data_IF_622824257409
#
_entry.id   IF_622824257409
#
_cell.length_a   1.000
_cell.length_b   1.000
_cell.length_c   1.000
_cell.angle_alpha   90.00
_cell.angle_beta   90.00
_cell.angle_gamma   90.00
#
_symmetry.space_group_name_H-M   'P 1'
#
loop_
_entity.id
_entity.type
_entity.pdbx_description
1 polymer ?
#
# COMPACT_ATOMS: atom_id res chain seq x y z
N UNK A 1 -5.71 1.22 14.11
CA UNK A 1 -5.93 0.57 13.27
C UNK A 1 -5.56 1.41 12.24
N UNK A 2 -5.69 2.86 12.07
CA UNK A 2 -5.25 3.84 11.22
C UNK A 2 -3.42 4.50 11.63
N UNK A 3 -2.92 3.91 12.86
CA UNK A 3 -1.19 3.74 12.63
C UNK A 3 -0.89 2.51 12.27
N UNK A 4 -1.60 1.41 12.43
CA UNK A 4 -0.70 0.23 11.67
C UNK A 4 -0.90 0.75 9.88
N UNK A 5 -2.01 1.28 9.47
CA UNK A 5 -1.89 1.38 8.09
C UNK A 5 -1.14 2.11 7.80
N UNK A 6 -0.24 3.48 8.55
CA UNK A 6 0.77 4.15 8.19
C UNK A 6 1.56 3.08 8.40
N UNK A 7 1.91 2.29 8.73
CA UNK A 7 3.39 1.82 8.92
C UNK A 7 3.46 0.40 7.80
N UNK A 8 2.14 0.20 7.34
CA UNK A 8 1.95 -0.53 6.12
C UNK A 8 2.20 0.35 5.11
N UNK A 9 1.69 1.37 4.33
CA UNK A 9 2.41 2.20 3.53
C UNK A 9 3.78 2.42 3.86
N UNK A 10 3.89 2.73 4.57
CA UNK A 10 5.53 3.45 4.85
C UNK A 10 6.23 1.69 4.62
N UNK A 11 5.84 0.87 4.36
CA UNK A 11 6.59 -0.59 4.06
C UNK A 11 6.31 -0.97 2.69
N UNK A 12 5.23 -0.64 1.76
CA UNK A 12 4.90 -0.88 0.65
C UNK A 12 5.81 0.24 -0.13
N UNK A 13 5.83 1.95 0.28
CA UNK A 13 6.85 2.68 -0.23
C UNK A 13 8.51 2.35 0.18
N UNK A 14 8.74 1.85 1.00
CA UNK A 14 10.13 2.03 1.38
C UNK A 14 10.53 0.84 1.60
N UNK A 15 10.30 -0.32 1.89
CA UNK A 15 11.01 -1.82 1.26
C UNK A 15 11.63 -1.74 0.33
N UNK A 16 12.88 -2.07 0.21
CA UNK A 16 13.85 -2.11 -1.42
C UNK A 16 13.57 -3.81 -2.09
N UNK A 17 12.26 -4.04 -1.88
CA UNK A 17 12.34 -5.48 -2.37
C UNK A 17 9.96 -5.86 -1.90
N UNK A 18 10.06 -6.81 -3.35
CA UNK A 18 8.86 -6.72 -3.42
C UNK A 18 7.86 -7.83 -1.59
N UNK A 19 7.12 -7.52 -1.40
CA UNK A 19 6.37 -8.02 -0.43
C UNK A 19 5.17 -8.30 -0.52
N UNK A 20 4.69 -9.21 -0.80
CA UNK A 20 3.18 -9.55 -1.44
C UNK A 20 2.02 -9.07 -0.69
N UNK A 21 2.63 -9.67 0.46
CA UNK A 21 1.53 -9.54 1.94
C UNK A 21 0.80 -7.93 2.95
N UNK A 22 2.40 -7.37 1.85
CA UNK A 22 2.00 -5.37 2.32
C UNK A 22 0.51 -5.55 1.40
N UNK A 23 0.82 -6.10 -0.18
CA UNK A 23 -0.71 -5.39 -0.72
C UNK A 23 -1.49 -5.86 -0.44
N UNK A 24 -1.99 -6.81 -0.29
CA UNK A 24 -2.82 -7.84 0.87
C UNK A 24 -3.57 -7.02 1.68
N UNK A 25 -2.32 -6.61 3.04
CA UNK A 25 -2.56 -5.76 4.06
C UNK A 25 -3.56 -4.44 3.33
N UNK A 26 -2.88 -3.57 2.44
CA UNK A 26 -3.37 -2.59 2.13
C UNK A 26 -4.85 -2.56 1.76
N UNK A 27 -4.62 -3.53 0.50
CA UNK A 27 -6.41 -3.89 -0.11
C UNK A 27 -7.34 -4.02 1.26
N UNK A 28 -7.27 -5.08 2.19
CA UNK A 28 -7.95 -5.39 3.89
C UNK A 28 -8.08 -3.65 4.01
N UNK A 29 -7.05 -2.93 4.63
CA UNK A 29 -7.05 -1.38 5.15
C UNK A 29 -8.64 -0.65 4.40
N UNK A 30 -8.29 -0.90 3.19
CA UNK A 30 -8.93 -0.08 1.80
C UNK A 30 -10.74 -0.71 2.28
N UNK A 31 -10.66 -2.12 1.69
CA UNK A 31 -12.11 -2.38 1.97
C UNK A 31 -12.71 -2.11 3.38
N UNK A 32 -12.36 -2.53 4.26
CA UNK A 32 -12.67 -1.93 5.71
C UNK A 32 -12.97 -0.53 5.65
N UNK A 33 -12.59 0.49 5.00
CA UNK A 33 -12.68 1.58 4.66
C UNK A 33 -11.75 2.73 6.17
N UNK A 34 -10.23 1.84 6.17
CA UNK A 34 -9.89 2.33 7.33
C UNK A 34 -8.99 4.06 6.71
N UNK A 35 -8.48 4.71 7.37
CA UNK A 35 -8.04 5.99 7.05
C UNK A 35 -6.73 5.68 7.96
N UNK A 36 -5.52 6.08 6.53
CA UNK A 36 -4.29 5.76 7.20
C UNK A 36 -4.05 7.63 7.96
N UNK A 37 -3.07 7.22 9.08
CA UNK A 37 -2.87 8.30 9.76
C UNK A 37 -1.36 8.98 9.03
N UNK A 38 -1.33 10.29 8.33
CA UNK A 38 -1.03 11.02 7.55
C UNK A 38 0.15 11.54 8.42
N UNK A 39 -0.19 12.20 9.48
CA UNK A 39 0.84 12.93 10.61
C UNK A 39 1.82 11.96 10.86
N UNK A 40 1.20 10.38 11.42
CA UNK A 40 2.17 9.15 11.44
C UNK A 40 3.16 8.79 10.35
N UNK A 41 2.72 8.53 9.40
CA UNK A 41 3.11 8.28 8.04
C UNK A 41 4.42 8.92 7.71
N UNK A 42 4.07 10.02 7.45
CA UNK A 42 4.79 11.39 7.39
C UNK A 42 6.52 11.12 8.41
N UNK A 43 6.21 10.93 9.41
CA UNK A 43 6.94 11.00 11.01
C UNK A 43 8.00 9.61 10.51
N UNK A 44 7.38 8.57 10.09
CA UNK A 44 7.60 7.15 9.58
C UNK A 44 8.80 7.38 8.44
N UNK A 45 8.19 8.17 7.61
CA UNK A 45 8.82 8.46 6.07
C UNK A 45 10.24 9.59 6.01
N UNK A 46 10.17 10.55 6.92
CA UNK A 46 11.66 11.03 7.51
C UNK A 46 11.93 10.58 7.61
N UNK A 47 11.98 9.50 9.10
CA UNK A 47 12.33 8.81 9.90
C UNK A 47 13.51 7.67 9.24
N UNK A 48 12.99 6.90 8.24
CA UNK A 48 13.36 6.23 7.44
C UNK A 48 12.95 5.86 5.97
N UNK A 49 13.96 5.72 4.89
CA UNK A 49 13.65 5.16 3.62
C UNK A 49 13.95 6.55 2.93
N UNK A 50 13.79 6.37 1.63
CA UNK A 50 13.68 7.08 0.59
C UNK A 50 13.55 8.85 0.41
N UNK A 51 13.05 9.08 1.67
CA UNK A 51 12.74 10.30 2.06
C UNK A 51 13.18 10.65 3.28
N UNK A 52 14.34 10.31 3.73
CA UNK A 52 14.72 10.43 5.02
C UNK A 52 15.34 11.87 4.89
N UNK A 53 15.49 12.54 5.80
CA UNK A 53 15.98 13.96 5.30
C UNK A 53 15.32 14.64 5.03
N UNK A 54 14.09 14.32 3.60
CA UNK A 54 13.48 15.40 2.87
C UNK A 54 12.70 16.10 3.32
N UNK A 55 12.28 17.24 2.69
CA UNK A 55 10.83 18.15 3.16
C UNK A 55 9.85 17.52 2.31
N UNK A 56 9.15 16.83 2.93
CA UNK A 56 7.77 16.80 2.20
C UNK A 56 6.87 16.92 2.93
N UNK A 57 5.57 17.23 2.56
CA UNK A 57 4.60 17.03 3.19
C UNK A 57 3.80 16.18 2.57
N UNK A 58 3.27 15.54 3.79
CA UNK A 58 2.57 13.87 3.83
C UNK A 58 0.87 14.15 3.61
N UNK A 59 0.42 14.73 2.48
CA UNK A 59 -1.43 15.01 2.45
C UNK A 59 -1.90 13.84 1.56
N UNK A 60 -3.40 13.40 1.04
CA UNK A 60 -3.94 12.57 0.36
C UNK A 60 -3.05 12.92 -1.18
N UNK A 61 -3.12 14.21 -1.68
CA UNK A 61 -2.68 14.18 -2.84
C UNK A 61 -1.22 13.40 -3.14
N UNK A 62 -0.29 13.97 -2.35
CA UNK A 62 0.88 12.81 -2.08
C UNK A 62 0.73 11.92 -2.62
N UNK A 63 0.18 10.96 -1.47
CA UNK A 63 -0.37 10.09 -0.92
C UNK A 63 -0.65 9.15 -2.18
N UNK A 64 -1.69 9.82 -3.10
CA UNK A 64 -2.24 9.12 -4.27
C UNK A 64 -0.69 9.45 -4.92
N UNK A 65 -0.09 10.16 -5.53
CA UNK A 65 0.68 10.14 -6.50
C UNK A 65 2.00 9.17 -6.17
N UNK A 66 2.41 9.09 -4.58
CA UNK A 66 3.39 7.96 -4.59
C UNK A 66 3.04 6.65 -4.96
N UNK A 67 1.88 6.45 -4.27
CA UNK A 67 0.94 5.05 -4.15
C UNK A 67 0.87 5.05 -5.53
N UNK A 68 0.63 5.70 -6.68
CA UNK A 68 0.37 5.32 -8.04
C UNK A 68 1.76 4.83 -8.71
N UNK A 69 2.69 5.57 -8.95
CA UNK A 69 3.76 5.56 -8.73
C UNK A 69 4.43 3.83 -8.69
N UNK A 70 4.29 3.77 -7.14
CA UNK A 70 5.04 2.35 -6.45
C UNK A 70 3.72 1.48 -6.88
N UNK A 71 2.99 1.75 -7.55
CA UNK A 71 2.09 0.52 -8.18
C UNK A 71 2.46 0.14 -9.76
N UNK A 72 2.65 1.09 -10.48
CA UNK A 72 3.93 0.98 -11.63
C UNK A 72 4.73 -0.10 -11.64
N UNK A 73 5.69 0.13 -10.64
CA UNK A 73 6.93 -0.55 -10.27
C UNK A 73 6.58 -2.01 -10.17
N UNK A 74 5.58 -2.52 -9.82
CA UNK A 74 5.32 -4.14 -8.80
C UNK A 74 5.27 -4.97 -10.18
N UNK A 75 5.78 -6.25 -9.72
CA UNK A 75 5.66 -7.56 -10.89
C UNK A 75 4.22 -7.96 -9.94
N UNK A 76 3.14 -7.66 -10.14
CA UNK A 76 2.10 -8.43 -9.59
C UNK A 76 1.71 -9.94 -10.01
N UNK A 77 2.33 -10.35 -10.52
CA UNK A 77 2.34 -11.93 -10.92
C UNK A 77 3.05 -12.62 -9.00
N UNK A 78 4.42 -11.74 -9.23
CA UNK A 78 5.39 -12.42 -8.04
C UNK A 78 4.25 -11.99 -6.91
N UNK A 79 4.29 -10.74 -6.90
CA UNK A 79 3.26 -10.22 -5.22
C UNK A 79 2.16 -11.35 -5.15
N UNK A 80 1.24 -11.65 -6.54
CA UNK A 80 0.36 -12.61 -5.59
C UNK A 80 0.99 -13.70 -5.21
N UNK A 81 2.10 -14.66 -5.78
CA UNK A 81 2.55 -15.99 -5.76
C UNK A 81 3.54 -15.59 -4.19
N UNK A 82 3.91 -14.33 -3.42
CA UNK A 82 4.10 -14.35 -2.20
C UNK A 82 3.00 -14.61 -1.45
N UNK A 83 2.03 -14.41 -1.42
CA UNK A 83 0.60 -14.24 -0.91
C UNK A 83 -0.11 -15.98 -0.89
N UNK A 84 0.23 -16.39 -1.64
CA UNK A 84 -0.71 -17.35 -2.53
C UNK A 84 -0.70 -18.53 -1.75
N UNK A 85 1.03 -19.19 -1.04
CA UNK A 85 1.09 -19.74 0.23
C UNK A 85 0.28 -19.90 1.48
N UNK A 86 0.12 -18.36 1.59
CA UNK A 86 -0.58 -18.20 2.91
C UNK A 86 -1.93 -17.92 3.20
N UNK A 87 -3.14 -18.45 1.99
CA UNK A 87 -3.96 -17.82 2.02
C UNK A 87 -4.57 -19.40 1.71
N UNK A 88 -6.70 -19.29 2.22
CA UNK A 88 -7.23 -20.54 1.94
C UNK A 88 -7.68 -20.20 0.51
N UNK A 89 -7.70 -21.87 0.03
CA UNK A 89 -7.91 -22.13 -1.14
C UNK A 89 -8.99 -20.88 -1.72
N UNK A 90 -10.18 -20.18 -1.13
CA UNK A 90 -11.04 -19.68 -1.34
C UNK A 90 -10.71 -18.28 -1.49
N UNK A 91 -9.79 -17.94 -0.56
CA UNK A 91 -9.02 -16.55 -0.46
C UNK A 91 -8.09 -16.68 -2.16
N UNK A 92 -7.75 -17.47 -2.44
CA UNK A 92 -6.58 -17.18 -3.38
C UNK A 92 -7.22 -16.75 -4.63
N UNK A 93 -8.75 -17.13 -4.89
CA UNK A 93 -9.28 -17.04 -6.08
C UNK A 93 -9.27 -15.06 -6.30
N UNK A 94 -9.27 -14.20 -4.85
CA UNK A 94 -9.12 -13.14 -5.13
C UNK A 94 -8.06 -12.33 -5.74
N UNK A 95 -6.74 -13.43 -5.74
CA UNK A 95 -5.44 -12.91 -6.35
C UNK A 95 -5.38 -12.95 -7.65
N UNK A 96 -6.45 -13.41 -8.13
CA UNK A 96 -6.35 -13.29 -10.19
C UNK A 96 -7.09 -11.78 -10.62
N UNK A 97 -7.61 -11.07 -9.32
CA UNK A 97 -7.63 -9.81 -9.75
C UNK A 97 -6.22 -8.69 -9.40
N UNK A 98 -5.49 -9.48 -9.08
CA UNK A 98 -4.04 -8.78 -9.02
C UNK A 98 -3.23 -8.44 -10.18
N UNK A 99 -3.42 -6.72 -10.06
CA UNK A 99 -3.09 -6.49 -11.56
C UNK A 99 -3.04 -4.74 -10.99
N UNK A 100 -1.89 -3.61 -11.67
CA UNK A 100 -2.02 -2.53 -11.45
C UNK A 100 -3.53 -1.78 -11.44
N UNK A 101 -4.33 -2.17 -12.21
CA UNK A 101 -5.76 -1.61 -12.49
C UNK A 101 -6.50 -1.59 -11.27
N UNK A 102 -6.66 -2.96 -10.67
CA UNK A 102 -7.19 -3.43 -9.21
C UNK A 102 -6.84 -2.55 -8.40
N UNK A 103 -5.07 -1.90 -8.12
CA UNK A 103 -4.40 -1.44 -6.90
C UNK A 103 -4.66 0.16 -6.75
N UNK A 104 -4.81 1.11 -8.26
CA UNK A 104 -4.99 2.24 -8.83
C UNK A 104 -6.84 2.09 -8.11
N UNK A 105 -7.62 1.76 -8.36
CA UNK A 105 -8.77 1.35 -7.83
C UNK A 105 -8.80 1.42 -6.59
N UNK A 106 -8.30 0.56 -5.71
CA UNK A 106 -8.02 0.78 -4.42
C UNK A 106 -7.42 2.30 -3.58
N UNK A 107 -6.49 3.07 -4.30
CA UNK A 107 -6.06 4.60 -4.02
C UNK A 107 -7.19 5.28 -4.58
N UNK A 108 -7.84 5.02 -5.55
CA UNK A 108 -9.07 5.73 -6.11
C UNK A 108 -9.86 5.75 -4.68
N UNK A 109 -10.49 4.41 -4.50
CA UNK A 109 -11.01 4.35 -3.60
C UNK A 109 -10.99 4.98 -2.30
N UNK A 110 -9.46 4.81 -2.01
CA UNK A 110 -9.25 5.77 -0.61
C UNK A 110 -9.53 7.70 -0.45
N UNK A 111 -8.80 7.55 -1.75
CA UNK A 111 -8.92 9.36 -1.82
C UNK A 111 -10.73 9.80 -1.67
N UNK A 112 -11.63 9.19 -2.16
CA UNK A 112 -12.78 9.67 -2.35
C UNK A 112 -13.75 9.80 -1.05
N UNK A 113 -12.95 8.83 0.34
CA UNK A 113 -13.29 9.04 1.64
C UNK A 113 -12.67 9.65 2.47
N UNK A 114 -11.58 10.57 2.43
CA UNK A 114 -10.96 11.23 2.72
C UNK A 114 -11.34 12.84 2.88
#
# INVERSE_FOLDING_TARGET
MSSNFALKIHALLCRPYLKGRDWYDFNWYVKHRVQPNLPHLQAALLQLGPWKNERITVDMDWLRHAMMEKIASVDWNEAAMDVERFLKPAEQQSLRLWRERFFESKVESLMRRG
#
